data_IF_528514496220
#
_entry.id   IF_528514496220
#
_cell.length_a   1.000
_cell.length_b   1.000
_cell.length_c   1.000
_cell.angle_alpha   90.00
_cell.angle_beta   90.00
_cell.angle_gamma   90.00
#
_symmetry.space_group_name_H-M   'P 1'
#
loop_
_entity.id
_entity.type
_entity.pdbx_description
1 polymer ?
#
# COMPACT_ATOMS: atom_id res chain seq x y z
N UNK A 1 4.61 11.53 7.47
CA UNK A 1 4.80 10.18 8.08
C UNK A 1 3.58 10.30 8.92
N UNK A 2 3.18 8.76 8.41
CA UNK A 2 2.19 8.12 9.18
C UNK A 2 2.83 6.22 9.49
N UNK A 3 2.25 6.47 10.88
CA UNK A 3 2.13 5.16 11.81
C UNK A 3 0.88 4.23 11.41
N UNK A 4 0.81 3.00 10.96
CA UNK A 4 -0.46 2.37 10.61
C UNK A 4 -0.02 1.19 11.37
N UNK A 5 -1.49 0.65 12.08
CA UNK A 5 -1.75 -0.59 12.57
C UNK A 5 -2.25 -1.81 11.92
N UNK A 6 -2.23 -2.55 11.09
CA UNK A 6 -3.21 -3.55 10.66
C UNK A 6 -3.92 -4.48 11.03
N UNK A 7 -4.58 -5.34 11.71
CA UNK A 7 -4.66 -6.40 12.66
C UNK A 7 -4.64 -7.36 11.26
N UNK A 8 -4.26 -8.68 12.10
CA UNK A 8 -4.36 -10.08 11.31
C UNK A 8 -5.10 -10.68 10.27
N UNK A 9 -5.22 -10.43 8.85
CA UNK A 9 -6.53 -10.55 8.07
C UNK A 9 -6.95 -9.93 7.50
N UNK A 10 -6.26 -8.30 8.14
CA UNK A 10 -7.30 -7.33 7.19
C UNK A 10 -6.40 -6.80 6.08
N UNK A 11 -6.87 -6.13 4.78
CA UNK A 11 -6.17 -5.35 3.85
C UNK A 11 -6.42 -4.16 3.83
N UNK A 12 -5.58 -3.40 3.70
CA UNK A 12 -5.80 -2.20 3.98
C UNK A 12 -5.33 -1.40 2.53
N UNK A 13 -5.66 -0.03 1.87
CA UNK A 13 -5.79 0.64 0.49
C UNK A 13 -6.38 0.48 -0.30
N UNK A 14 -6.02 -0.25 -1.64
CA UNK A 14 -7.26 -0.44 -3.28
C UNK A 14 -7.09 1.26 -3.43
N UNK A 15 -6.13 2.03 -3.01
CA UNK A 15 -6.04 3.25 -3.58
C UNK A 15 -4.88 3.76 -4.70
N UNK A 16 -5.06 4.62 -5.53
CA UNK A 16 -3.68 5.62 -6.37
C UNK A 16 -3.79 6.60 -6.45
N UNK A 17 -2.61 7.65 -6.59
CA UNK A 17 -2.43 9.11 -6.55
C UNK A 17 -2.25 9.16 -7.84
N UNK A 18 -2.66 10.19 -8.28
CA UNK A 18 -1.97 11.43 -9.86
C UNK A 18 -0.69 12.17 -9.48
N UNK A 19 0.15 12.33 -8.53
CA UNK A 19 0.66 13.18 -8.07
C UNK A 19 1.61 12.79 -7.21
N UNK A 20 1.22 12.40 -6.10
CA UNK A 20 2.22 11.90 -4.77
C UNK A 20 2.96 10.52 -5.08
N UNK A 21 4.00 10.41 -5.11
CA UNK A 21 4.21 8.94 -4.62
C UNK A 21 4.45 8.25 -3.25
N UNK A 22 4.45 7.21 -2.67
CA UNK A 22 4.13 6.83 -0.85
C UNK A 22 5.35 5.95 -0.87
N UNK A 23 5.77 6.09 -0.03
CA UNK A 23 7.17 4.84 0.41
C UNK A 23 6.80 4.41 2.08
N UNK A 24 7.04 2.86 1.74
CA UNK A 24 6.35 2.35 2.91
C UNK A 24 7.70 1.04 3.36
N UNK A 25 7.45 0.90 5.23
CA UNK A 25 8.32 0.13 5.57
C UNK A 25 7.66 -0.46 6.39
N UNK A 26 7.87 -1.97 6.52
CA UNK A 26 7.00 -2.91 7.45
C UNK A 26 8.44 -2.91 8.96
N UNK A 27 7.62 -2.72 10.01
CA UNK A 27 8.83 -2.38 11.04
C UNK A 27 8.14 -3.64 12.02
N UNK A 28 7.29 -4.10 11.85
CA UNK A 28 6.91 -5.32 12.67
C UNK A 28 5.74 -6.20 12.11
N UNK A 29 5.71 -7.35 12.09
CA UNK A 29 5.07 -8.38 11.69
C UNK A 29 5.14 -8.75 10.20
N UNK A 30 4.11 -9.28 9.23
CA UNK A 30 4.61 -9.90 7.86
C UNK A 30 3.41 -9.15 7.02
N UNK A 31 4.26 -8.87 5.92
CA UNK A 31 2.58 -8.51 5.07
C UNK A 31 3.12 -8.47 3.46
N UNK A 32 2.28 -8.59 3.06
CA UNK A 32 1.87 -8.69 1.33
C UNK A 32 1.76 -7.06 0.55
N UNK A 33 2.68 -6.41 0.14
CA UNK A 33 2.31 -5.40 -0.65
C UNK A 33 1.92 -5.61 -1.90
N UNK A 34 0.55 -5.51 -2.56
CA UNK A 34 0.31 -5.56 -4.06
C UNK A 34 -0.10 -3.98 -4.55
N UNK A 35 0.94 -4.08 -6.08
CA UNK A 35 0.29 -2.87 -6.55
C UNK A 35 0.29 -3.17 -8.23
N UNK A 36 -0.58 -2.12 -9.03
CA UNK A 36 -0.92 -2.25 -10.35
C UNK A 36 -1.08 -1.37 -10.53
N UNK A 37 -0.33 -1.08 -12.17
CA UNK A 37 -0.16 0.38 -12.64
C UNK A 37 -2.09 0.22 -12.98
N UNK A 38 -2.37 1.33 -12.71
CA UNK A 38 -4.16 1.43 -13.17
C UNK A 38 -4.45 1.17 -14.48
N UNK A 39 -3.64 1.57 -15.79
CA UNK A 39 -3.52 0.96 -17.16
C UNK A 39 -3.42 -0.52 -17.63
N UNK A 40 -2.87 -1.38 -16.65
CA UNK A 40 -2.44 -2.64 -16.80
C UNK A 40 -2.82 -3.24 -16.16
N UNK A 41 -2.80 -4.52 -16.37
CA UNK A 41 -3.36 -5.76 -15.30
C UNK A 41 -2.56 -6.47 -15.04
N UNK A 42 -1.03 -6.48 -15.11
CA UNK A 42 -0.08 -7.03 -14.29
C UNK A 42 -0.29 -6.30 -12.70
N UNK A 43 -0.21 -7.46 -11.69
CA UNK A 43 -0.34 -7.11 -10.32
C UNK A 43 1.30 -7.25 -9.60
N UNK A 44 1.71 -6.53 -9.35
CA UNK A 44 3.01 -7.00 -8.70
C UNK A 44 3.15 -6.91 -7.15
N UNK A 45 3.90 -8.08 -6.67
CA UNK A 45 3.67 -8.42 -5.05
C UNK A 45 5.48 -8.29 -4.48
N UNK A 46 5.39 -7.67 -3.26
CA UNK A 46 6.66 -8.25 -2.23
C UNK A 46 6.07 -8.80 -1.01
N UNK A 47 6.59 -9.40 -0.55
CA UNK A 47 6.04 -10.36 0.81
C UNK A 47 7.19 -9.44 1.66
N UNK A 48 7.06 -8.61 2.60
CA UNK A 48 8.20 -7.89 3.52
C UNK A 48 7.48 -8.55 5.32
N UNK A 49 8.80 -7.77 5.55
CA UNK A 49 8.25 -7.97 7.07
C UNK A 49 9.29 -7.28 7.94
N UNK A 50 8.88 -6.92 9.75
CA UNK A 50 10.23 -6.25 10.64
C UNK A 50 11.29 -7.29 10.69
N UNK A 51 11.25 -8.72 10.26
CA UNK A 51 12.65 -9.30 10.32
C UNK A 51 13.86 -8.59 9.48
N UNK A 52 13.28 -8.09 8.48
CA UNK A 52 14.54 -7.45 6.96
C UNK A 52 13.79 -6.08 7.01
N UNK A 53 14.34 -4.83 7.31
CA UNK A 53 14.02 -3.68 6.66
C UNK A 53 14.10 -3.30 5.41
N UNK A 54 12.83 -2.92 4.31
CA UNK A 54 12.56 -2.78 3.50
C UNK A 54 12.07 -1.88 2.51
N UNK A 55 12.41 -0.41 2.05
CA UNK A 55 11.67 0.65 1.48
C UNK A 55 10.61 -0.45 0.41
N UNK A 56 9.72 0.13 0.12
CA UNK A 56 8.80 -0.10 -0.57
C UNK A 56 8.16 1.27 -1.40
N UNK A 57 8.81 1.37 -2.76
CA UNK A 57 8.15 2.45 -3.55
C UNK A 57 6.78 2.71 -4.12
N UNK A 58 6.03 2.86 -3.77
CA UNK A 58 4.83 2.92 -4.41
C UNK A 58 4.92 4.01 -5.63
N UNK A 59 5.23 3.96 -6.93
CA UNK A 59 4.82 4.78 -8.10
C UNK A 59 3.58 5.48 -8.45
N UNK A 60 3.37 7.16 -8.79
CA UNK A 60 2.15 7.65 -9.22
C UNK A 60 1.42 6.68 -10.33
N UNK A 61 0.34 6.74 -9.92
CA UNK A 61 -0.48 5.82 -11.39
C UNK A 61 -0.47 4.06 -10.94
N UNK A 62 -0.07 3.72 -9.86
CA UNK A 62 -0.41 2.56 -9.45
C UNK A 62 -1.21 2.56 -8.29
N UNK A 63 -2.32 1.84 -8.17
CA UNK A 63 -3.19 1.20 -7.12
C UNK A 63 -2.55 -0.12 -6.52
N UNK A 64 -2.35 0.40 -5.37
CA UNK A 64 -1.45 -0.33 -4.31
C UNK A 64 -2.48 -1.03 -2.86
N UNK A 65 -1.95 -1.67 -2.05
CA UNK A 65 -2.62 -2.31 -0.84
C UNK A 65 -1.49 -3.04 0.05
N UNK A 66 -1.89 -2.96 1.07
CA UNK A 66 -1.42 -3.79 2.04
C UNK A 66 -2.04 -4.86 2.96
N UNK A 67 -1.37 -6.02 2.96
CA UNK A 67 -2.48 -7.39 3.74
C UNK A 67 -1.64 -7.85 4.62
N UNK A 68 -2.24 -7.97 5.68
CA UNK A 68 -1.58 -8.74 6.84
C UNK A 68 -1.58 -9.58 7.03
N UNK A 69 -0.39 -10.39 6.37
CA UNK A 69 -0.41 -12.12 6.00
C UNK A 69 0.05 -12.92 7.30
N UNK A 70 0.33 -11.73 8.37
CA UNK A 70 0.69 -13.04 9.91
C UNK A 70 -0.17 -12.80 10.62
N UNK A 71 -0.13 -13.31 11.91
CA UNK A 71 -0.60 -13.99 13.34
C UNK A 71 -0.72 -12.99 14.51
N UNK A 72 0.09 -11.97 14.03
CA UNK A 72 -0.09 -10.63 15.06
C UNK A 72 0.14 -9.36 13.66
N UNK A 73 -0.10 -7.93 15.29
CA UNK A 73 -0.63 -6.94 14.26
C UNK A 73 0.82 -6.59 13.35
N UNK A 74 0.40 -5.59 12.42
CA UNK A 74 1.47 -5.15 11.21
C UNK A 74 1.44 -4.06 11.40
N UNK A 75 2.97 -3.22 12.15
CA UNK A 75 3.11 -2.16 12.00
C UNK A 75 4.40 -1.80 10.87
N UNK A 76 3.50 -0.47 10.65
CA UNK A 76 3.90 0.47 8.85
C UNK A 76 4.38 1.46 9.15
N UNK A 77 5.49 1.86 8.63
CA UNK A 77 5.43 3.12 8.80
C UNK A 77 5.55 4.00 6.80
N UNK A 78 4.68 5.10 6.77
CA UNK A 78 4.48 5.72 5.42
C UNK A 78 4.96 6.89 5.34
N UNK A 79 5.06 7.32 4.24
CA UNK A 79 5.30 8.43 4.06
C UNK A 79 5.32 9.03 2.42
N UNK A 80 5.28 10.26 2.39
CA UNK A 80 4.98 10.40 0.61
C UNK A 80 5.81 11.59 0.52
N UNK A 81 6.15 11.97 -0.63
CA UNK A 81 6.45 13.16 -1.12
C UNK A 81 5.45 14.45 -0.79
N UNK A 82 4.80 14.86 -1.00
CA UNK A 82 3.69 15.86 -0.80
C UNK A 82 2.89 15.47 0.83
N UNK A 83 2.14 16.71 0.88
CA UNK A 83 1.58 16.83 1.99
C UNK A 83 0.09 16.96 1.48
N UNK A 84 -0.73 15.90 2.72
CA UNK A 84 -2.44 15.47 2.47
C UNK A 84 -2.78 17.35 2.39
N UNK A 85 -3.70 17.18 1.43
CA UNK A 85 -4.30 18.45 0.84
C UNK A 85 -5.70 18.33 1.11
N UNK A 86 -6.99 18.50 1.90
CA UNK A 86 -8.33 17.98 2.19
C UNK A 86 -9.24 18.91 1.04
N UNK A 87 -8.58 19.77 0.11
CA UNK A 87 -9.41 20.41 -0.64
C UNK A 87 -8.53 19.73 -2.33
N UNK A 88 -7.91 19.32 -1.70
CA UNK A 88 -7.94 18.37 -3.58
C UNK A 88 -6.76 17.03 -2.62
N UNK A 89 -7.82 15.98 -2.30
CA UNK A 89 -7.20 15.43 -1.67
C UNK A 89 -6.74 14.46 -3.12
N UNK A 90 -5.55 13.70 -3.77
CA UNK A 90 -5.19 12.49 -4.83
C UNK A 90 -5.05 11.76 -4.05
N UNK A 91 -6.30 10.63 -3.99
CA UNK A 91 -6.46 9.59 -3.55
C UNK A 91 -7.88 9.22 -4.18
N UNK A 92 -7.55 7.89 -5.03
CA UNK A 92 -8.79 7.36 -5.60
C UNK A 92 -8.77 6.22 -5.63
N UNK A 93 -10.29 5.28 -5.20
CA UNK A 93 -10.25 3.98 -4.76
C UNK A 93 -10.27 3.31 -6.39
N UNK A 94 -9.42 2.33 -6.64
CA UNK A 94 -9.17 1.09 -7.50
C UNK A 94 -8.65 -0.36 -6.98
N UNK A 95 -9.61 -0.92 -6.94
CA UNK A 95 -8.68 -2.51 -6.50
C UNK A 95 -7.43 -3.13 -7.22
N UNK A 96 -6.21 -3.43 -6.58
CA UNK A 96 -5.45 -4.28 -6.92
C UNK A 96 -6.25 -5.56 -8.09
N UNK A 97 -6.60 -5.96 -7.33
CA UNK A 97 -6.96 -7.63 -7.77
C UNK A 97 -8.91 -7.43 -7.27
N UNK A 98 -9.13 -8.70 -8.31
CA UNK A 98 -10.69 -9.55 -7.76
C UNK A 98 -11.86 -8.43 -8.65
N UNK A 99 -11.67 -6.88 -8.85
CA UNK A 99 -12.97 -6.63 -9.56
C UNK A 99 -12.81 -6.18 -11.25
N UNK A 100 -11.88 -7.23 -11.65
CA UNK A 100 -11.82 -7.15 -13.19
C UNK A 100 -12.58 -8.26 -13.65
N UNK A 101 -13.37 -9.30 -12.63
CA UNK A 101 -14.36 -10.35 -13.33
C UNK A 101 -15.89 -9.90 -12.92
N UNK A 102 -16.13 -8.39 -12.22
CA UNK A 102 -17.41 -8.05 -11.80
C UNK A 102 -18.22 -8.64 -10.82
#
# INVERSE_FOLDING_TARGET
ISVNIVKPGVTKGNHWHHSKNEKFIVVSGKALIQFRRIDSEHVIEYHVSGDRLEVVDIPVGYTHNIINEGSADLVTIMWCNECFNPEKPDTYYLKVEGDVHG
#
